data_IF_004976451623
#
_entry.id   IF_004976451623
#
_cell.length_a   1.000
_cell.length_b   1.000
_cell.length_c   1.000
_cell.angle_alpha   90.00
_cell.angle_beta   90.00
_cell.angle_gamma   90.00
#
_symmetry.space_group_name_H-M   'P 1'
#
loop_
_entity.id
_entity.type
_entity.pdbx_description
1 polymer ?
#
# COMPACT_ATOMS: atom_id res chain seq x y z
N UNK A 1 4.73 7.14 -1.61
CA UNK A 1 3.73 6.78 -2.39
C UNK A 1 3.73 6.06 -3.26
N UNK A 2 4.58 5.94 -4.66
CA UNK A 2 5.53 5.37 -5.44
C UNK A 2 5.56 3.92 -4.93
N UNK A 3 6.09 3.39 -3.49
CA UNK A 3 5.98 1.32 -3.31
C UNK A 3 4.30 1.14 -3.80
N UNK A 4 3.56 1.92 -2.99
CA UNK A 4 2.27 0.82 -3.00
C UNK A 4 1.53 1.40 -4.60
N UNK A 5 2.11 2.07 -5.37
CA UNK A 5 1.99 1.95 -6.44
C UNK A 5 2.45 0.74 -7.48
N UNK A 6 4.29 0.65 -7.16
CA UNK A 6 4.34 -0.72 -8.14
C UNK A 6 3.85 -2.19 -7.16
N UNK A 7 3.12 -2.01 -5.89
CA UNK A 7 3.05 -3.49 -5.31
C UNK A 7 1.75 -4.04 -5.51
N UNK A 8 0.76 -2.76 -5.65
CA UNK A 8 -1.03 -3.03 -6.33
C UNK A 8 -1.14 -2.61 -7.76
N UNK A 9 -0.12 -2.23 -8.39
CA UNK A 9 -0.45 -2.02 -9.75
C UNK A 9 -1.63 -0.54 -10.07
N UNK A 10 -1.85 -0.09 -9.33
CA UNK A 10 -2.66 0.86 -9.00
C UNK A 10 -2.57 2.56 -9.19
N UNK A 11 -2.81 3.67 -9.53
CA UNK A 11 -2.16 4.91 -9.49
C UNK A 11 -2.62 5.50 -7.53
N UNK A 12 -1.99 6.52 -7.85
CA UNK A 12 -1.96 7.19 -6.31
C UNK A 12 -3.16 7.89 -6.37
N UNK A 13 -3.40 8.48 -7.53
CA UNK A 13 -5.23 8.89 -7.35
C UNK A 13 -5.65 8.55 -8.60
N UNK A 14 -6.93 8.30 -8.29
CA UNK A 14 -7.50 7.47 -9.34
C UNK A 14 -9.18 7.78 -9.37
N UNK A 15 -9.44 9.32 -9.86
CA UNK A 15 -11.10 9.56 -10.07
C UNK A 15 -11.84 8.35 -10.11
N UNK A 16 -11.68 7.43 -10.56
CA UNK A 16 -12.86 6.61 -11.44
C UNK A 16 -12.81 5.53 -10.56
N UNK A 17 -12.09 6.08 -9.30
CA UNK A 17 -12.26 4.20 -7.98
C UNK A 17 -13.11 5.69 -6.75
N UNK A 18 -13.89 4.61 -6.33
CA UNK A 18 -14.46 4.79 -4.83
C UNK A 18 -13.96 5.50 -3.80
N UNK A 19 -12.88 4.97 -3.60
CA UNK A 19 -11.44 5.76 -3.02
C UNK A 19 -10.34 6.15 -3.71
N UNK A 20 -11.01 7.61 -3.69
CA UNK A 20 -9.69 7.98 -4.71
C UNK A 20 -8.22 7.80 -4.61
N UNK A 21 -7.72 8.37 -3.33
CA UNK A 21 -6.41 8.26 -2.79
C UNK A 21 -5.72 6.66 -2.51
N UNK A 22 -4.62 6.02 -3.27
CA UNK A 22 -4.28 5.01 -2.90
C UNK A 22 -3.95 4.63 -0.79
N UNK A 23 -3.40 5.77 -0.71
CA UNK A 23 -3.01 5.85 0.63
C UNK A 23 -4.55 5.23 1.56
N UNK A 24 -5.44 5.86 1.22
CA UNK A 24 -6.54 5.94 2.51
C UNK A 24 -7.07 4.20 2.02
N UNK A 25 -6.63 3.75 0.76
CA UNK A 25 -7.26 2.04 1.17
C UNK A 25 -6.28 1.22 1.89
N UNK A 26 -5.08 1.56 1.79
CA UNK A 26 -4.16 1.04 2.79
C UNK A 26 -4.85 1.45 4.03
N UNK A 27 -4.87 2.47 4.63
CA UNK A 27 -5.36 2.96 5.92
C UNK A 27 -7.06 1.99 6.41
N UNK A 28 -7.73 1.85 5.10
CA UNK A 28 -8.57 0.91 5.71
C UNK A 28 -8.31 -0.48 5.61
N UNK A 29 -7.30 -0.93 5.02
CA UNK A 29 -6.95 -2.25 5.21
C UNK A 29 -6.21 -2.73 6.67
N UNK A 30 -5.37 -1.23 7.62
CA UNK A 30 -4.64 -1.30 8.37
C UNK A 30 -6.11 -1.57 9.48
N UNK A 31 -6.73 -0.77 9.47
CA UNK A 31 -8.05 -0.46 10.60
C UNK A 31 -8.90 -1.35 10.41
N UNK A 32 -9.12 -2.20 9.78
CA UNK A 32 -10.47 -3.49 9.31
C UNK A 32 -9.61 -4.75 9.32
N UNK A 33 -8.23 -5.09 9.80
CA UNK A 33 -7.44 -5.90 9.73
C UNK A 33 -7.51 -6.95 8.29
N UNK A 34 -7.89 -6.25 7.40
CA UNK A 34 -7.57 -7.31 6.27
C UNK A 34 -6.08 -7.76 5.90
N UNK A 35 -6.03 -8.33 4.85
CA UNK A 35 -4.91 -9.14 4.45
C UNK A 35 -4.63 -8.01 3.60
N UNK A 36 -3.43 -8.06 4.06
CA UNK A 36 -2.24 -6.87 3.17
C UNK A 36 -2.01 -7.68 1.71
N UNK A 37 -1.79 -8.78 1.75
CA UNK A 37 -1.50 -9.28 -0.08
C UNK A 37 -3.06 -9.49 -0.66
N UNK A 38 -4.11 -8.64 -0.32
CA UNK A 38 -4.93 -8.24 -1.12
C UNK A 38 -4.81 -6.68 -1.53
N UNK A 39 -3.66 -6.39 -1.23
CA UNK A 39 -3.01 -5.51 -2.35
C UNK A 39 -1.96 -5.34 -3.10
N UNK A 40 -1.45 -6.85 -2.97
CA UNK A 40 -0.85 -7.60 -4.16
C UNK A 40 -1.49 -7.03 -5.34
N UNK A 41 -0.96 -6.47 -6.50
CA UNK A 41 -1.24 -6.30 -8.73
C UNK A 41 -2.05 -8.15 -8.84
N UNK A 42 -2.45 -7.62 -9.20
CA UNK A 42 -3.08 -9.10 -10.20
C UNK A 42 -2.48 -9.38 -11.12
N UNK A 43 -1.87 -8.65 -11.80
CA UNK A 43 -0.84 -9.01 -12.86
C UNK A 43 0.24 -9.78 -12.47
N UNK A 44 0.87 -9.59 -11.27
CA UNK A 44 1.89 -10.42 -11.04
C UNK A 44 1.63 -11.65 -10.68
N UNK A 45 0.24 -12.08 -10.85
CA UNK A 45 -0.20 -13.46 -10.98
C UNK A 45 0.52 -14.37 -9.43
N UNK A 46 0.66 -14.20 -8.62
CA UNK A 46 1.36 -14.98 -7.41
C UNK A 46 3.05 -14.90 -7.20
N UNK A 47 3.55 -14.58 -8.38
CA UNK A 47 5.06 -14.34 -8.56
C UNK A 47 5.73 -13.31 -7.46
N UNK A 48 5.35 -13.82 -6.58
CA UNK A 48 6.49 -12.49 -5.70
C UNK A 48 6.68 -12.87 -4.39
N UNK A 49 7.72 -12.79 -3.74
CA UNK A 49 7.45 -12.99 -2.23
C UNK A 49 6.53 -12.68 -1.22
N UNK A 50 5.66 -13.38 -0.52
CA UNK A 50 4.56 -12.54 -0.12
C UNK A 50 5.30 -12.04 1.30
N UNK A 51 6.28 -12.41 2.01
CA UNK A 51 7.35 -12.11 3.42
C UNK A 51 7.59 -10.58 2.53
N UNK A 52 8.08 -10.58 1.57
CA UNK A 52 8.96 -8.85 1.12
C UNK A 52 7.44 -8.32 0.62
N UNK A 53 6.35 -8.67 0.30
CA UNK A 53 5.54 -7.82 -0.13
C UNK A 53 4.74 -6.78 1.14
N UNK A 54 4.77 -8.04 2.22
CA UNK A 54 4.20 -7.31 3.20
C UNK A 54 4.94 -6.50 3.78
N UNK A 55 6.11 -6.52 4.18
CA UNK A 55 7.82 -5.62 4.81
C UNK A 55 7.47 -4.75 3.65
N UNK A 56 7.22 -4.28 2.04
CA UNK A 56 7.07 -3.19 1.64
C UNK A 56 6.00 -2.16 2.28
N UNK A 57 4.88 -3.31 2.40
CA UNK A 57 3.63 -2.21 2.29
C UNK A 57 3.73 -1.58 3.96
N UNK A 58 4.31 -2.72 4.94
CA UNK A 58 4.01 -2.15 6.05
C UNK A 58 5.31 -0.92 6.36
N UNK A 59 6.42 -1.14 5.41
CA UNK A 59 7.46 -0.03 5.58
C UNK A 59 6.77 1.38 4.96
N UNK A 60 6.05 1.15 3.97
CA UNK A 60 5.30 1.90 2.75
C UNK A 60 4.09 3.04 3.78
N UNK A 61 3.22 2.27 4.88
CA UNK A 61 2.44 2.57 5.41
C UNK A 61 3.08 3.76 6.03
N UNK A 62 4.66 3.25 6.94
CA UNK A 62 5.09 4.10 7.97
C UNK A 62 5.90 4.99 7.28
N UNK A 63 6.03 5.22 5.95
CA UNK A 63 6.43 6.16 4.99
C UNK A 63 5.26 7.16 4.53
N UNK A 64 3.58 6.80 4.68
CA UNK A 64 2.60 7.71 4.54
C UNK A 64 2.20 8.58 5.47
N UNK A 65 2.69 8.35 7.13
CA UNK A 65 2.30 8.54 8.28
C UNK A 65 2.22 10.10 8.22
N UNK A 66 0.57 10.63 8.66
CA UNK A 66 0.68 12.11 8.63
C UNK A 66 1.39 13.08 9.26
N UNK A 67 1.65 12.39 10.49
CA UNK A 67 3.06 13.12 11.21
C UNK A 67 4.18 13.22 10.36
N UNK A 68 4.73 14.03 9.74
CA UNK A 68 6.16 13.54 9.48
C UNK A 68 7.37 13.01 10.66
N UNK A 69 7.02 13.48 11.65
CA UNK A 69 8.10 12.87 12.81
C UNK A 69 8.01 10.96 13.05
N UNK A 70 6.99 10.79 12.72
CA UNK A 70 6.42 9.17 12.99
C UNK A 70 6.93 8.75 11.52
N UNK A 71 7.65 9.25 10.58
CA UNK A 71 7.93 8.77 8.88
C UNK A 71 9.40 8.34 9.31
N UNK A 72 10.14 6.83 8.70
CA UNK A 72 11.42 6.88 8.63
C UNK A 72 12.24 7.55 8.26
N UNK A 73 13.45 7.50 8.38
CA UNK A 73 14.26 8.10 7.78
C UNK A 73 15.29 7.54 6.70
N UNK A 74 15.20 8.03 5.71
CA UNK A 74 15.71 7.34 4.30
C UNK A 74 17.54 7.11 4.01
#
# INVERSE_FOLDING_TARGET
>A
VVVLEIVSGLKAVDFRQLEVLLVNKVHEFEVRKRPLEALADVGLNGEYNLKELIRLVSLRAACTHSDPKLRPST
#
